data_IF_599973237390
#
_entry.id   IF_599973237390
#
_cell.length_a   1.000
_cell.length_b   1.000
_cell.length_c   1.000
_cell.angle_alpha   90.00
_cell.angle_beta   90.00
_cell.angle_gamma   90.00
#
_symmetry.space_group_name_H-M   'P 1'
#
loop_
_entity.id
_entity.type
_entity.pdbx_description
1 polymer ?
#
# COMPACT_ATOMS: atom_id res chain seq x y z
N UNK A 1 11.98 -86.61 9.64
CA UNK A 1 12.46 -87.21 7.95
C UNK A 1 13.84 -86.01 8.09
N UNK A 2 14.89 -86.33 8.74
CA UNK A 2 16.30 -86.43 8.12
C UNK A 2 16.36 -85.96 7.07
N UNK A 3 17.75 -85.12 6.72
CA UNK A 3 19.28 -85.31 7.26
C UNK A 3 19.75 -84.19 6.48
N UNK A 4 21.34 -83.75 6.31
CA UNK A 4 22.46 -83.77 7.57
C UNK A 4 23.15 -82.93 6.82
N UNK A 5 23.77 -81.52 7.44
CA UNK A 5 25.17 -81.06 7.56
C UNK A 5 26.51 -81.54 6.55
N UNK A 6 27.12 -80.34 5.97
CA UNK A 6 28.45 -80.72 6.19
C UNK A 6 29.20 -78.94 5.62
N UNK A 7 30.30 -79.27 6.78
CA UNK A 7 31.38 -77.97 6.81
C UNK A 7 32.58 -78.04 5.78
N UNK A 8 32.40 -77.01 5.15
CA UNK A 8 34.01 -77.19 5.09
C UNK A 8 34.49 -75.47 5.19
N UNK A 9 35.51 -75.62 6.33
CA UNK A 9 36.14 -74.03 6.05
C UNK A 9 37.77 -74.31 5.51
N UNK A 10 38.44 -72.91 4.76
CA UNK A 10 39.47 -72.77 4.77
C UNK A 10 39.75 -71.44 4.60
N UNK A 11 40.56 -70.79 5.20
CA UNK A 11 41.97 -70.29 5.17
C UNK A 11 41.94 -68.44 4.60
N UNK A 12 42.01 -67.82 5.25
CA UNK A 12 43.22 -66.70 5.38
C UNK A 12 43.99 -66.37 4.39
N UNK A 13 44.02 -65.13 3.24
CA UNK A 13 44.39 -64.29 2.98
C UNK A 13 45.15 -62.66 3.50
N UNK A 14 45.33 -62.48 4.56
CA UNK A 14 45.78 -61.09 4.89
C UNK A 14 46.20 -60.19 3.30
N UNK A 15 45.30 -58.94 2.92
CA UNK A 15 46.18 -58.07 2.08
C UNK A 15 45.83 -56.94 2.60
N UNK A 16 46.60 -56.52 3.24
CA UNK A 16 46.63 -54.69 3.69
C UNK A 16 46.71 -53.88 2.39
N UNK A 17 45.83 -53.18 2.77
CA UNK A 17 45.85 -51.93 0.96
C UNK A 17 45.18 -50.61 1.56
N UNK A 18 46.50 -49.98 2.23
CA UNK A 18 45.90 -48.98 2.85
C UNK A 18 44.94 -47.74 2.06
N UNK A 19 44.33 -47.61 2.27
CA UNK A 19 43.01 -46.88 1.63
C UNK A 19 43.14 -45.19 2.32
N UNK A 20 43.69 -44.68 2.10
CA UNK A 20 43.78 -43.19 2.40
C UNK A 20 42.35 -42.11 2.22
N UNK A 21 41.51 -42.26 3.25
CA UNK A 21 40.46 -41.50 2.75
C UNK A 21 40.75 -40.16 2.34
N UNK A 22 40.57 -39.59 1.47
CA UNK A 22 40.47 -38.21 1.31
C UNK A 22 39.07 -38.10 1.71
N UNK A 23 38.40 -37.32 2.93
CA UNK A 23 37.60 -36.47 3.61
C UNK A 23 37.43 -35.72 2.88
N UNK A 24 36.16 -35.47 2.21
CA UNK A 24 36.35 -33.87 0.93
C UNK A 24 34.98 -33.62 1.66
N UNK A 25 35.87 -32.18 2.44
CA UNK A 25 34.68 -31.08 2.63
C UNK A 25 34.12 -30.73 2.09
N UNK A 26 32.66 -31.41 1.76
CA UNK A 26 31.71 -30.50 1.36
C UNK A 26 31.33 -29.08 1.93
N UNK A 27 31.69 -28.08 1.34
CA UNK A 27 31.77 -26.50 1.89
C UNK A 27 30.50 -26.60 1.44
N UNK A 28 29.24 -26.36 2.67
CA UNK A 28 28.36 -26.10 2.86
C UNK A 28 28.37 -24.72 2.13
N UNK A 29 28.07 -24.97 1.34
CA UNK A 29 27.76 -23.89 0.94
C UNK A 29 26.61 -22.78 1.40
N UNK A 30 26.50 -21.91 2.53
CA UNK A 30 25.89 -21.46 3.23
C UNK A 30 25.54 -19.71 2.32
N UNK A 31 25.22 -20.14 1.13
CA UNK A 31 23.82 -18.90 0.46
C UNK A 31 22.57 -18.59 1.35
N UNK A 32 23.13 -17.53 2.46
CA UNK A 32 21.62 -17.09 2.81
C UNK A 32 21.12 -16.57 1.24
N UNK A 33 19.94 -16.89 1.44
CA UNK A 33 19.21 -15.97 0.01
C UNK A 33 19.65 -14.41 0.62
N UNK A 34 20.30 -13.97 -0.52
CA UNK A 34 20.84 -12.54 -0.30
C UNK A 34 19.31 -11.98 -0.79
N UNK A 35 18.23 -11.77 0.27
CA UNK A 35 17.15 -10.64 0.14
C UNK A 35 18.25 -9.59 -0.79
N UNK A 36 17.67 -9.74 -1.87
CA UNK A 36 17.40 -8.50 -2.73
C UNK A 36 16.59 -7.70 -2.44
N UNK A 37 17.76 -6.70 -1.69
CA UNK A 37 16.72 -5.00 -1.07
C UNK A 37 16.20 -4.93 -2.57
N UNK A 38 14.95 -4.97 -2.70
CA UNK A 38 14.47 -4.01 -3.76
C UNK A 38 14.89 -2.65 -4.22
N UNK A 39 15.47 -2.64 -4.80
CA UNK A 39 16.31 -0.91 -4.85
C UNK A 39 14.96 0.18 -5.55
N UNK A 40 14.37 0.42 -4.31
CA UNK A 40 13.37 1.44 -4.34
C UNK A 40 13.75 2.68 -5.67
N UNK A 41 13.37 2.57 -6.55
CA UNK A 41 13.59 3.27 -7.91
C UNK A 41 13.34 5.15 -7.48
N UNK A 42 12.59 5.47 -6.88
CA UNK A 42 12.40 6.69 -6.12
C UNK A 42 12.97 6.87 -5.04
N UNK A 43 13.99 6.18 -4.76
CA UNK A 43 14.91 6.13 -3.14
C UNK A 43 15.34 7.87 -3.68
N UNK A 44 16.21 8.41 -4.89
CA UNK A 44 16.58 9.59 -4.93
C UNK A 44 15.84 10.39 -5.78
N UNK A 45 14.75 11.00 -5.93
CA UNK A 45 14.22 11.47 -6.92
C UNK A 45 14.60 13.04 -7.51
N UNK A 46 14.91 13.33 -8.55
CA UNK A 46 14.89 14.79 -8.81
C UNK A 46 13.34 16.05 -8.39
N UNK A 47 12.43 15.28 -8.44
CA UNK A 47 10.91 15.87 -8.46
C UNK A 47 10.61 15.50 -7.33
N UNK A 48 11.27 15.34 -6.34
CA UNK A 48 9.91 15.54 -4.74
C UNK A 48 10.58 14.33 -3.77
N UNK A 49 10.10 14.51 -2.93
CA UNK A 49 10.75 13.59 -1.72
C UNK A 49 10.49 12.39 -2.02
N UNK A 50 11.23 11.48 -1.37
CA UNK A 50 11.73 10.06 -1.77
C UNK A 50 10.85 9.28 -1.37
N UNK A 51 10.28 8.08 -1.65
CA UNK A 51 9.57 6.93 -1.48
C UNK A 51 9.92 6.28 -0.37
N UNK A 52 9.08 6.00 0.53
CA UNK A 52 9.46 5.33 1.57
C UNK A 52 10.09 6.07 2.89
N UNK A 53 9.93 4.85 4.26
CA UNK A 53 10.61 5.49 5.35
C UNK A 53 12.15 5.25 5.21
N UNK A 54 13.18 6.10 5.03
CA UNK A 54 14.84 5.58 4.91
C UNK A 54 15.40 4.94 5.98
N UNK A 55 14.75 5.27 7.31
CA UNK A 55 14.74 4.63 8.73
C UNK A 55 14.29 3.39 8.46
N UNK A 56 13.37 3.12 7.35
CA UNK A 56 12.62 1.81 7.50
C UNK A 56 13.10 0.41 7.73
N UNK A 57 13.01 -0.46 8.26
CA UNK A 57 13.81 -2.13 8.37
C UNK A 57 13.09 -3.11 8.57
N UNK A 58 11.98 -2.70 8.15
CA UNK A 58 11.00 -4.05 8.85
C UNK A 58 10.97 -5.11 7.71
N UNK A 59 10.57 -6.11 7.59
CA UNK A 59 11.14 -7.33 6.56
C UNK A 59 9.83 -7.33 5.51
N UNK A 60 9.93 -7.38 4.69
CA UNK A 60 8.20 -7.02 4.05
C UNK A 60 7.59 -8.36 3.63
N UNK A 61 6.75 -8.75 3.97
CA UNK A 61 5.89 -9.76 4.38
C UNK A 61 5.51 -10.45 3.01
N UNK A 62 5.57 -11.87 2.78
CA UNK A 62 5.43 -12.53 1.03
C UNK A 62 4.01 -12.20 0.50
N UNK A 63 4.39 -11.81 -0.43
CA UNK A 63 3.15 -11.09 -1.47
C UNK A 63 2.97 -9.91 -1.49
N UNK A 64 3.92 -8.83 -0.58
CA UNK A 64 3.47 -7.68 -0.41
C UNK A 64 4.54 -6.89 -1.21
N UNK A 65 5.68 -7.46 -1.87
CA UNK A 65 6.39 -6.64 -2.16
C UNK A 65 6.32 -6.81 -4.05
N UNK A 66 7.47 -6.47 -4.65
CA UNK A 66 6.73 -5.46 -5.99
C UNK A 66 6.75 -6.62 -6.85
N UNK A 67 5.74 -6.22 -7.90
CA UNK A 67 5.05 -7.38 -8.95
C UNK A 67 6.07 -7.89 -9.95
N UNK A 68 6.35 -8.36 -10.83
CA UNK A 68 7.24 -8.98 -11.51
C UNK A 68 6.71 -8.29 -13.27
N UNK A 69 7.72 -7.54 -13.61
CA UNK A 69 6.66 -7.01 -15.38
C UNK A 69 8.13 -7.23 -16.41
N UNK A 70 8.75 -8.20 -15.99
CA UNK A 70 9.82 -8.16 -17.13
C UNK A 70 9.14 -8.74 -18.26
N UNK A 71 7.90 -9.25 -18.43
CA UNK A 71 7.06 -9.45 -19.38
C UNK A 71 5.63 -8.62 -19.51
N UNK A 72 5.56 -7.72 -19.87
CA UNK A 72 4.49 -6.92 -19.87
C UNK A 72 3.24 -7.18 -20.73
N UNK A 73 2.24 -6.74 -20.42
CA UNK A 73 0.66 -7.09 -21.58
C UNK A 73 0.65 -5.88 -22.54
N UNK A 74 1.16 -4.58 -21.74
CA UNK A 74 1.04 -3.63 -22.17
C UNK A 74 2.27 -2.42 -21.61
N UNK A 75 3.08 -2.10 -23.17
CA UNK A 75 3.83 -1.20 -22.70
C UNK A 75 3.23 0.10 -23.18
N UNK A 76 3.15 1.20 -22.67
CA UNK A 76 2.89 2.82 -22.67
C UNK A 76 3.81 3.72 -23.58
N UNK A 77 3.88 4.05 -24.90
CA UNK A 77 5.02 4.98 -25.02
C UNK A 77 5.87 4.27 -26.55
N UNK A 78 6.56 4.79 -26.83
CA UNK A 78 7.11 4.43 -28.08
C UNK A 78 9.18 4.89 -27.53
N UNK A 79 9.27 5.48 -26.47
CA UNK A 79 10.55 5.78 -26.03
C UNK A 79 10.41 7.44 -26.30
N UNK A 80 9.55 7.64 -27.03
CA UNK A 80 9.16 9.10 -25.92
C UNK A 80 8.34 10.00 -25.43
N UNK A 81 8.53 11.13 -24.55
CA UNK A 81 7.54 11.70 -23.98
C UNK A 81 6.07 11.80 -24.59
N UNK A 82 6.24 12.56 -25.83
CA UNK A 82 5.08 12.53 -26.52
C UNK A 82 3.90 11.51 -27.23
N UNK A 83 4.87 10.33 -26.84
CA UNK A 83 3.66 9.01 -27.10
C UNK A 83 3.33 8.68 -25.87
N UNK A 84 3.64 8.88 -24.75
CA UNK A 84 3.00 8.77 -23.20
C UNK A 84 1.62 9.31 -22.65
N UNK A 85 0.34 9.77 -23.34
CA UNK A 85 -0.77 10.33 -23.15
C UNK A 85 -1.51 9.97 -22.53
N UNK A 86 -2.74 10.56 -21.84
CA UNK A 86 -3.77 10.18 -21.20
C UNK A 86 -4.40 9.04 -21.56
N UNK A 87 -4.80 9.26 -23.09
CA UNK A 87 -5.90 8.51 -23.65
C UNK A 87 -5.19 6.48 -23.61
N UNK A 88 -3.29 6.79 -23.41
CA UNK A 88 -2.91 5.25 -23.55
C UNK A 88 -3.27 4.70 -22.26
N UNK A 89 -3.38 5.81 -21.01
CA UNK A 89 -3.11 5.48 -19.95
C UNK A 89 -4.38 4.73 -19.66
N UNK A 90 -5.49 5.80 -19.99
CA UNK A 90 -6.94 5.01 -20.07
C UNK A 90 -6.89 3.90 -20.91
N UNK A 91 -6.58 3.05 -21.66
CA UNK A 91 -6.95 2.46 -22.43
C UNK A 91 -6.16 1.20 -21.77
N UNK A 92 -4.97 1.09 -21.81
CA UNK A 92 -4.26 0.32 -20.54
C UNK A 92 -4.35 -0.10 -19.64
N UNK A 93 -5.18 0.59 -18.61
CA UNK A 93 -5.52 0.12 -17.61
C UNK A 93 -7.24 -0.40 -17.47
N UNK A 94 -7.81 0.32 -18.42
CA UNK A 94 -9.27 -0.54 -19.21
C UNK A 94 -8.51 -1.94 -19.72
N UNK A 95 -7.84 -2.52 -20.28
CA UNK A 95 -7.61 -3.64 -20.84
C UNK A 95 -6.91 -4.51 -19.16
N UNK A 96 -6.14 -4.01 -18.47
CA UNK A 96 -5.63 -4.79 -17.50
C UNK A 96 -4.16 -5.23 -17.97
N UNK A 97 -3.80 -6.13 -17.19
CA UNK A 97 -2.41 -7.03 -16.86
C UNK A 97 -1.26 -6.33 -16.40
N UNK A 98 -0.12 -6.66 -16.49
CA UNK A 98 0.89 -6.08 -16.55
C UNK A 98 1.26 -4.58 -17.59
N UNK A 99 1.35 -3.53 -16.96
CA UNK A 99 1.51 -1.89 -17.70
C UNK A 99 2.83 -1.64 -17.25
N UNK A 100 3.30 -1.26 -18.20
CA UNK A 100 5.01 -0.28 -17.99
C UNK A 100 4.90 0.90 -18.99
N UNK A 101 6.06 1.49 -18.85
CA UNK A 101 5.92 2.63 -19.63
C UNK A 101 7.43 2.89 -20.48
N UNK A 102 7.43 3.33 -21.94
CA UNK A 102 8.12 3.59 -22.30
C UNK A 102 8.32 5.00 -22.61
N UNK A 103 8.68 6.19 -21.89
CA UNK A 103 8.12 7.34 -22.21
C UNK A 103 10.10 8.16 -22.37
N UNK A 104 10.87 7.30 -22.70
CA UNK A 104 11.97 8.05 -22.90
C UNK A 104 12.96 7.61 -21.29
N UNK A 105 13.88 8.29 -21.11
CA UNK A 105 15.18 8.02 -19.77
C UNK A 105 15.26 8.82 -18.54
N UNK A 106 14.15 9.96 -19.05
CA UNK A 106 14.05 11.44 -17.84
C UNK A 106 12.42 11.35 -17.14
N UNK A 107 12.56 11.89 -15.77
CA UNK A 107 10.86 11.54 -15.51
C UNK A 107 10.15 12.16 -16.42
N UNK A 108 9.10 11.52 -15.93
CA UNK A 108 7.64 12.17 -17.35
C UNK A 108 6.87 12.18 -16.54
N UNK A 109 5.65 13.39 -16.80
CA UNK A 109 4.66 13.50 -15.85
C UNK A 109 3.37 13.45 -17.14
N UNK A 110 2.92 12.70 -16.88
CA UNK A 110 1.39 12.42 -17.83
C UNK A 110 0.37 13.18 -17.17
N UNK A 111 -0.79 14.06 -17.81
CA UNK A 111 -1.77 15.03 -17.23
C UNK A 111 -3.20 13.84 -17.39
N UNK A 112 -4.01 13.91 -16.77
CA UNK A 112 -4.33 13.17 -16.70
C UNK A 112 -5.81 14.15 -16.37
N UNK A 113 -6.59 13.84 -17.85
CA UNK A 113 -7.79 14.30 -17.82
C UNK A 113 -9.15 13.70 -17.59
N UNK A 114 -9.12 12.48 -17.40
CA UNK A 114 -10.84 11.98 -16.52
C UNK A 114 -9.53 10.93 -15.61
N UNK A 115 -10.47 10.28 -14.72
CA UNK A 115 -9.44 8.67 -13.90
C UNK A 115 -9.39 7.81 -15.11
N UNK A 116 -8.64 7.06 -14.93
CA UNK A 116 -8.17 5.80 -15.22
C UNK A 116 -8.93 4.73 -14.40
N UNK A 117 -10.01 3.46 -15.05
CA UNK A 117 -10.59 3.00 -14.74
C UNK A 117 -10.39 1.61 -15.05
N UNK A 118 -10.36 0.65 -13.79
CA UNK A 118 -10.09 -0.59 -13.64
C UNK A 118 -11.36 -1.32 -14.11
N UNK A 119 -11.52 -2.35 -14.68
CA UNK A 119 -12.86 -2.68 -15.32
C UNK A 119 -13.24 -4.31 -14.20
N UNK A 120 -14.01 -4.81 -14.49
CA UNK A 120 -13.93 -6.22 -13.35
C UNK A 120 -13.70 -7.11 -14.35
N UNK A 121 -14.30 -6.73 -15.56
CA UNK A 121 -13.57 -8.23 -16.67
C UNK A 121 -12.30 -7.98 -17.01
N UNK A 122 -11.54 -6.80 -16.43
CA UNK A 122 -10.27 -7.17 -16.75
C UNK A 122 -9.39 -8.26 -16.79
N UNK A 123 -7.83 -8.15 -17.11
CA UNK A 123 -7.44 -9.78 -16.31
C UNK A 123 -7.49 -9.38 -14.87
N UNK A 124 -7.45 -10.96 -14.05
CA UNK A 124 -7.39 -11.06 -12.86
C UNK A 124 -6.06 -10.04 -12.34
N UNK A 125 -4.82 -10.31 -13.02
CA UNK A 125 -4.12 -9.26 -11.92
C UNK A 125 -4.12 -7.90 -13.29
N UNK A 126 -3.75 -6.53 -12.25
CA UNK A 126 -3.69 -5.17 -13.19
C UNK A 126 -2.48 -5.09 -12.17
N UNK A 127 -1.77 -4.86 -13.38
CA UNK A 127 -0.12 -4.00 -12.51
C UNK A 127 0.32 -2.91 -13.35
N UNK A 128 0.28 -1.31 -12.67
CA UNK A 128 0.96 -0.66 -13.08
C UNK A 128 1.90 -0.12 -12.65
N UNK A 129 3.11 -0.15 -13.41
CA UNK A 129 4.58 -0.20 -13.09
C UNK A 129 4.85 1.30 -13.81
N UNK A 130 5.51 2.49 -12.74
CA UNK A 130 5.86 3.68 -13.15
C UNK A 130 7.38 3.59 -13.51
N UNK A 131 8.04 2.21 -13.20
CA UNK A 131 9.60 2.69 -13.40
C UNK A 131 10.90 3.25 -12.72
N UNK A 132 9.74 4.12 -11.75
CA UNK A 132 10.29 5.39 -11.19
C UNK A 132 10.51 6.10 -11.98
N UNK A 133 10.45 6.89 -12.79
CA UNK A 133 10.15 8.23 -13.86
C UNK A 133 8.69 8.66 -14.29
N UNK A 134 7.63 7.60 -13.72
CA UNK A 134 6.62 8.51 -14.13
C UNK A 134 5.90 8.66 -12.97
N UNK A 135 5.34 10.60 -13.45
CA UNK A 135 3.81 10.92 -12.31
C UNK A 135 2.37 10.97 -13.23
N UNK A 136 1.86 10.50 -12.93
CA UNK A 136 0.43 10.63 -13.20
C UNK A 136 -0.18 11.75 -12.32
N UNK A 137 -0.56 12.81 -13.45
CA UNK A 137 -1.15 14.14 -12.61
C UNK A 137 -2.60 14.20 -12.82
N UNK A 138 -3.63 14.17 -11.31
CA UNK A 138 -4.44 14.79 -11.67
C UNK A 138 -5.08 16.49 -12.10
N UNK A 139 -3.70 17.10 -12.46
CA UNK A 139 -4.02 18.72 -12.78
C UNK A 139 -4.97 19.19 -11.76
N UNK A 140 -4.43 19.08 -10.50
CA UNK A 140 -5.61 19.82 -9.71
C UNK A 140 -7.50 19.34 -9.89
N UNK A 141 -7.66 18.86 -10.67
CA UNK A 141 -9.12 18.73 -11.29
C UNK A 141 -9.61 17.43 -11.10
N UNK A 142 -8.76 16.42 -11.80
CA UNK A 142 -9.26 14.94 -11.68
C UNK A 142 -8.80 14.36 -10.68
N UNK A 143 -9.82 13.33 -9.74
CA UNK A 143 -9.08 11.68 -9.41
C UNK A 143 -8.31 11.43 -10.42
N UNK A 144 -7.07 10.36 -10.84
CA UNK A 144 -6.61 9.58 -11.23
C UNK A 144 -6.70 8.56 -11.86
N UNK A 145 -6.73 7.54 -10.57
CA UNK A 145 -7.67 5.97 -10.56
C UNK A 145 -8.42 5.76 -9.91
N UNK A 146 -9.35 4.56 -10.06
CA UNK A 146 -10.65 4.50 -10.10
C UNK A 146 -10.73 2.92 -9.95
N UNK A 147 -11.23 2.07 -8.96
CA UNK A 147 -11.60 0.81 -8.88
C UNK A 147 -12.70 0.49 -8.33
N UNK A 148 -13.95 -0.01 -8.52
CA UNK A 148 -14.88 -0.42 -8.02
C UNK A 148 -15.87 -1.52 -8.61
N UNK A 149 -15.90 -2.94 -7.78
CA UNK A 149 -16.07 -3.75 -8.11
C UNK A 149 -17.66 -3.50 -8.26
N UNK A 150 -18.37 -3.11 -7.76
CA UNK A 150 -19.97 -2.86 -7.60
C UNK A 150 -20.01 -2.01 -8.37
N UNK A 151 -19.47 -1.17 -9.27
CA UNK A 151 -19.94 -0.06 -10.05
C UNK A 151 -20.55 -0.75 -11.38
N UNK A 152 -21.61 -0.79 -11.64
CA UNK A 152 -22.23 -2.01 -12.43
C UNK A 152 -21.52 -1.24 -14.14
N UNK A 153 -21.55 0.20 -14.02
CA UNK A 153 -20.62 0.40 -15.10
C UNK A 153 -19.39 0.14 -15.76
N UNK A 154 -18.82 -0.29 -14.62
CA UNK A 154 -17.32 -1.14 -15.03
C UNK A 154 -17.44 -2.51 -14.96
N UNK A 155 -18.53 -3.26 -15.72
CA UNK A 155 -19.09 -4.67 -15.95
C UNK A 155 -19.13 -5.40 -14.28
N UNK A 156 -20.89 -5.56 -14.52
CA UNK A 156 -20.91 -6.46 -13.13
C UNK A 156 -20.28 -7.81 -13.74
N UNK A 157 -19.77 -8.35 -12.38
CA UNK A 157 -19.34 -9.99 -12.48
C UNK A 157 -20.16 -10.54 -11.26
N UNK A 158 -21.08 -10.17 -10.30
CA UNK A 158 -20.82 -11.09 -9.32
C UNK A 158 -22.01 -10.02 -8.16
N UNK A 159 -23.14 -10.51 -7.74
CA UNK A 159 -24.04 -9.99 -7.05
C UNK A 159 -23.28 -9.96 -5.10
N UNK A 160 -22.23 -10.32 -5.33
CA UNK A 160 -21.45 -10.27 -3.98
C UNK A 160 -19.98 -8.96 -4.31
N UNK A 161 -20.47 -8.54 -4.26
CA UNK A 161 -19.04 -7.38 -5.88
C UNK A 161 -17.90 -7.09 -4.75
N UNK A 162 -18.35 -6.46 -3.46
CA UNK A 162 -17.51 -6.25 -2.55
C UNK A 162 -16.55 -7.19 -2.16
N UNK A 163 -16.88 -8.73 -2.14
CA UNK A 163 -15.94 -10.12 -1.65
C UNK A 163 -15.95 -10.75 -3.21
N UNK A 164 -15.15 -10.40 -4.00
CA UNK A 164 -14.24 -10.63 -5.34
C UNK A 164 -12.93 -10.55 -5.60
N UNK A 165 -12.45 -11.83 -5.62
CA UNK A 165 -10.70 -11.68 -5.52
C UNK A 165 -10.20 -11.13 -6.57
N UNK A 166 -10.99 -10.33 -7.68
CA UNK A 166 -10.46 -9.64 -8.78
C UNK A 166 -11.13 -8.29 -9.12
N UNK A 167 -10.58 -7.43 -9.58
CA UNK A 167 -8.97 -7.02 -10.30
C UNK A 167 -8.26 -7.00 -8.66
N UNK A 168 -6.87 -7.59 -8.71
CA UNK A 168 -5.94 -7.46 -8.02
C UNK A 168 -4.87 -6.60 -8.42
N UNK A 169 -5.38 -5.04 -7.87
CA UNK A 169 -4.41 -3.61 -8.56
C UNK A 169 -2.98 -3.60 -7.77
N UNK A 170 -2.27 -3.76 -8.38
CA UNK A 170 -0.77 -2.96 -8.00
C UNK A 170 -0.42 -2.12 -8.44
N UNK A 171 -0.32 -1.28 -7.91
CA UNK A 171 0.65 0.75 -8.27
C UNK A 171 1.92 0.44 -7.84
N UNK A 172 2.52 0.48 -8.80
CA UNK A 172 4.22 0.46 -7.89
C UNK A 172 5.37 1.39 -8.81
N UNK A 173 6.37 1.82 -8.05
CA UNK A 173 7.62 2.57 -9.16
C UNK A 173 6.92 3.57 -9.66
N UNK A 174 6.01 4.57 -9.16
CA UNK A 174 5.13 5.80 -9.63
C UNK A 174 4.77 6.76 -8.78
N UNK A 175 4.41 7.76 -9.51
CA UNK A 175 3.67 9.15 -8.58
C UNK A 175 2.76 9.24 -8.89
N UNK A 176 1.72 9.64 -7.93
CA UNK A 176 0.41 10.07 -8.41
C UNK A 176 0.47 11.42 -7.90
N UNK A 177 0.24 12.47 -8.14
CA UNK A 177 -0.16 13.48 -8.00
C UNK A 177 -1.03 14.59 -8.18
N UNK A 178 -1.28 15.67 -7.43
CA UNK A 178 -2.71 16.80 -7.61
C UNK A 178 -3.84 16.03 -8.12
N UNK A 179 -3.87 15.06 -7.72
CA UNK A 179 -5.27 14.54 -8.01
C UNK A 179 -6.73 14.93 -6.94
N UNK A 180 -7.35 14.74 -7.32
CA UNK A 180 -8.66 16.11 -7.34
C UNK A 180 -10.01 14.96 -7.09
N UNK A 181 -10.64 15.25 -6.07
CA UNK A 181 -12.37 14.37 -5.71
C UNK A 181 -12.76 15.66 -5.27
N UNK A 182 -12.34 16.51 -4.97
CA UNK A 182 -13.82 17.91 -4.21
C UNK A 182 -15.17 17.86 -4.60
N UNK A 183 -15.05 17.31 -6.72
CA UNK A 183 -16.57 17.36 -6.92
C UNK A 183 -17.33 16.22 -6.90
N UNK A 184 -16.66 15.29 -6.36
CA UNK A 184 -17.17 13.58 -6.65
C UNK A 184 -18.25 13.50 -5.30
N UNK A 185 -19.50 13.40 -6.03
CA UNK A 185 -20.58 13.00 -5.07
C UNK A 185 -20.61 11.44 -4.27
N UNK A 186 -20.64 10.90 -5.39
CA UNK A 186 -21.63 9.66 -5.41
C UNK A 186 -20.21 8.60 -4.98
N UNK A 187 -18.85 8.77 -4.89
CA UNK A 187 -17.92 7.75 -4.86
C UNK A 187 -16.61 8.95 -4.31
N UNK A 188 -17.29 9.78 -3.26
CA UNK A 188 -16.30 10.64 -2.64
C UNK A 188 -15.29 10.17 -1.88
N UNK A 189 -14.20 11.22 -1.50
CA UNK A 189 -12.56 10.72 -0.80
C UNK A 189 -11.57 10.49 -1.97
N UNK A 190 -10.76 10.31 -1.92
CA UNK A 190 -9.55 8.88 -2.63
C UNK A 190 -9.53 10.29 -4.14
N UNK A 191 -8.26 10.77 -3.63
CA UNK A 191 -7.87 12.50 -4.65
C UNK A 191 -7.01 12.27 -5.71
N UNK A 192 -5.93 11.00 -5.29
CA UNK A 192 -5.50 10.42 -5.98
C UNK A 192 -6.14 8.81 -6.34
N UNK A 193 -6.56 7.89 -5.71
CA UNK A 193 -7.26 6.67 -6.00
C UNK A 193 -8.30 6.25 -4.75
N UNK A 194 -9.34 5.67 -5.83
CA UNK A 194 -10.24 5.53 -5.21
C UNK A 194 -10.91 3.98 -5.26
N UNK A 195 -10.83 2.59 -4.30
CA UNK A 195 -10.99 1.37 -4.32
C UNK A 195 -12.07 0.68 -3.28
N UNK A 196 -12.83 -0.40 -4.17
CA UNK A 196 -13.56 -1.15 -3.30
C UNK A 196 -13.49 -2.42 -3.74
N UNK A 197 -13.98 -3.61 -2.96
CA UNK A 197 -13.71 -4.76 -3.63
C UNK A 197 -12.45 -5.25 -4.18
N UNK A 198 -12.10 -6.30 -4.51
CA UNK A 198 -10.76 -7.07 -5.12
C UNK A 198 -9.85 -7.21 -4.26
N UNK A 199 -8.85 -6.92 -4.79
CA UNK A 199 -7.64 -6.56 -3.87
C UNK A 199 -6.76 -5.80 -4.36
N UNK A 200 -5.72 -5.14 -3.33
CA UNK A 200 -4.95 -3.40 -3.54
C UNK A 200 -3.92 -3.62 -2.88
N UNK A 201 -2.60 -3.41 -3.92
CA UNK A 201 -1.01 -3.00 -3.61
C UNK A 201 -0.15 -1.65 -4.03
N UNK A 202 0.21 -1.33 -2.80
CA UNK A 202 1.05 -0.30 -3.19
C UNK A 202 2.21 -0.41 -3.00
N UNK A 203 3.33 0.00 -4.00
CA UNK A 203 4.91 -0.37 -3.31
C UNK A 203 5.83 0.92 -4.52
N UNK A 204 6.72 1.53 -3.70
CA UNK A 204 7.67 2.05 -3.77
C UNK A 204 7.13 3.69 -4.49
N UNK A 205 5.88 4.00 -4.10
CA UNK A 205 5.26 4.72 -4.91
C UNK A 205 5.07 5.77 -3.42
N UNK A 206 4.67 7.49 -4.43
CA UNK A 206 5.12 8.67 -4.03
C UNK A 206 3.42 9.14 -4.41
N UNK A 207 2.32 9.91 -2.98
CA UNK A 207 1.39 10.42 -3.21
C UNK A 207 1.99 12.17 -2.77
N UNK A 208 1.16 13.02 -3.87
CA UNK A 208 1.87 14.33 -3.78
C UNK A 208 0.36 15.75 -3.91
N UNK A 209 0.54 16.07 -2.99
CA UNK A 209 -0.81 17.38 -2.91
C UNK A 209 -2.34 16.46 -3.90
N UNK A 210 -2.74 15.70 -3.37
CA UNK A 210 -3.65 14.86 -3.58
C UNK A 210 -5.11 15.39 -2.46
N UNK A 211 -6.08 15.89 -3.05
CA UNK A 211 -6.96 16.24 -2.11
C UNK A 211 -8.48 15.78 -2.57
N UNK A 212 -9.40 15.46 -1.25
CA UNK A 212 -10.77 15.78 -1.78
C UNK A 212 -11.07 16.52 -1.02
N UNK A 213 -12.92 16.29 -0.78
CA UNK A 213 -13.78 17.26 -0.16
C UNK A 213 -12.54 17.80 0.72
N UNK A 214 -12.64 18.77 1.36
CA UNK A 214 -12.73 19.27 2.72
C UNK A 214 -13.38 19.17 3.95
N UNK A 215 -14.49 18.65 3.99
CA UNK A 215 -15.16 19.13 4.82
C UNK A 215 -16.39 17.60 4.71
N UNK A 216 -17.19 16.88 5.92
CA UNK A 216 -18.24 16.02 5.79
C UNK A 216 -17.31 14.46 6.80
N UNK A 217 -18.20 14.27 7.34
CA UNK A 217 -18.48 13.41 8.56
C UNK A 217 -17.76 12.07 8.29
N UNK A 218 -18.07 11.55 6.83
CA UNK A 218 -17.72 10.28 6.26
C UNK A 218 -16.94 10.32 5.31
N UNK A 219 -16.34 11.49 4.88
CA UNK A 219 -15.52 11.38 3.35
C UNK A 219 -14.07 11.86 3.34
N UNK A 220 -13.17 11.24 3.03
CA UNK A 220 -11.91 11.17 3.47
C UNK A 220 -11.02 10.10 2.28
N UNK A 221 -9.71 10.81 3.04
CA UNK A 221 -8.57 9.83 1.88
C UNK A 221 -8.16 11.13 0.99
N UNK A 222 -7.07 12.14 1.40
CA UNK A 222 -6.88 13.23 0.04
C UNK A 222 -5.84 12.63 -0.88
N UNK A 223 -4.90 11.23 -0.45
CA UNK A 223 -4.45 10.39 -1.44
C UNK A 223 -5.62 9.24 -2.04
N UNK A 224 -5.68 8.52 -1.02
CA UNK A 224 -6.56 7.18 -1.62
C UNK A 224 -7.88 7.06 -0.04
N UNK A 225 -8.93 6.45 -1.28
CA UNK A 225 -9.75 6.31 -0.04
C UNK A 225 -10.17 4.37 -0.50
N UNK A 226 -10.30 3.80 0.57
CA UNK A 226 -10.53 2.36 0.11
C UNK A 226 -11.83 1.32 1.27
N UNK A 227 -12.39 0.60 0.65
CA UNK A 227 -13.75 0.42 1.01
C UNK A 227 -12.91 -1.21 0.90
N UNK A 228 -13.85 -1.80 2.04
CA UNK A 228 -13.94 -3.40 1.61
C UNK A 228 -13.03 -4.00 0.50
N UNK A 229 -12.15 -5.00 1.10
CA UNK A 229 -11.03 -5.75 0.17
C UNK A 229 -11.73 -7.29 0.52
N UNK A 230 -11.43 -8.00 -0.63
CA UNK A 230 -11.77 -9.70 -0.81
C UNK A 230 -11.14 -10.40 0.60
N UNK A 231 -12.35 -11.08 1.16
CA UNK A 231 -12.02 -11.82 2.32
C UNK A 231 -11.42 -11.03 3.64
N UNK A 232 -11.53 -9.75 3.83
CA UNK A 232 -10.71 -9.31 4.66
C UNK A 232 -9.17 -8.88 4.60
N UNK A 233 -8.70 -9.62 3.74
CA UNK A 233 -7.55 -9.72 3.39
C UNK A 233 -6.35 -8.08 3.29
N UNK A 234 -5.44 -7.91 4.03
CA UNK A 234 -4.88 -6.63 3.97
C UNK A 234 -4.70 -5.99 2.79
N UNK A 235 -4.92 -4.86 2.74
CA UNK A 235 -4.12 -3.77 1.75
C UNK A 235 -2.52 -3.47 2.42
N UNK A 236 -1.77 -3.63 1.00
CA UNK A 236 -0.58 -3.93 1.36
C UNK A 236 0.31 -1.82 0.90
N UNK A 237 0.63 -1.37 1.54
CA UNK A 237 1.17 -0.32 1.71
C UNK A 237 2.91 -0.70 1.98
N UNK A 238 4.16 -0.51 0.91
CA UNK A 238 5.26 -0.83 1.17
C UNK A 238 6.38 0.14 0.66
N UNK A 239 7.09 0.71 1.24
CA UNK A 239 8.43 1.77 1.03
C UNK A 239 7.66 2.32 -0.19
N UNK A 240 5.97 3.52 0.48
CA UNK A 240 5.95 4.45 -0.03
C UNK A 240 5.79 5.79 0.59
N UNK A 241 5.43 6.76 0.38
CA UNK A 241 5.45 8.44 0.55
C UNK A 241 4.12 8.85 0.16
N UNK A 242 3.42 9.35 1.55
CA UNK A 242 2.32 10.32 1.69
C UNK A 242 2.67 11.63 2.15
N UNK A 243 2.70 12.51 1.17
CA UNK A 243 3.76 14.32 1.38
C UNK A 243 5.28 13.84 1.18
N UNK A 244 5.71 14.00 2.50
CA UNK A 244 7.51 13.67 2.52
C UNK A 244 8.18 14.71 2.92
N UNK A 245 7.30 16.16 2.35
CA UNK A 245 7.74 17.45 2.49
C UNK A 245 6.81 18.38 3.01
N UNK A 246 7.34 19.79 3.68
CA UNK A 246 6.22 20.70 3.47
C UNK A 246 5.54 21.09 1.82
N UNK A 247 4.83 21.32 1.60
CA UNK A 247 4.47 21.47 0.30
C UNK A 247 4.14 20.45 -0.53
N UNK A 248 4.03 19.19 -0.06
CA UNK A 248 3.42 17.83 -0.78
C UNK A 248 2.72 17.73 -0.06
N UNK A 249 1.86 17.71 1.28
CA UNK A 249 0.80 17.06 1.98
C UNK A 249 -0.45 16.58 0.86
N UNK A 250 -1.07 15.68 1.21
CA UNK A 250 -2.12 15.67 0.82
C UNK A 250 -3.40 15.79 1.47
N UNK A 251 -4.39 16.31 1.35
CA UNK A 251 -5.93 16.80 2.23
C UNK A 251 -7.00 16.27 1.89
N UNK A 252 -7.88 15.74 3.02
CA UNK A 252 -8.93 15.79 3.21
C UNK A 252 -10.23 15.69 4.14
N UNK A 253 -11.63 15.82 4.44
CA UNK A 253 -11.97 16.00 5.34
C UNK A 253 -11.78 14.84 6.38
N UNK A 254 -11.73 13.92 6.29
CA UNK A 254 -11.13 13.16 7.15
C UNK A 254 -9.83 12.20 6.28
N UNK A 255 -8.60 11.75 7.15
CA UNK A 255 -7.66 10.39 7.08
C UNK A 255 -6.56 11.31 5.27
N UNK A 256 -5.88 12.56 5.80
CA UNK A 256 -4.88 14.00 4.67
C UNK A 256 -4.63 12.81 3.95
N UNK A 257 -3.75 11.83 3.94
CA UNK A 257 -3.80 10.34 3.37
C UNK A 257 -4.55 9.48 3.14
N UNK A 258 -4.80 8.97 4.34
CA UNK A 258 -5.53 7.48 3.52
C UNK A 258 -6.98 7.95 4.67
N UNK A 259 -8.10 7.50 3.67
CA UNK A 259 -9.24 6.58 4.36
C UNK A 259 -9.61 5.67 4.47
N UNK A 260 -10.20 4.78 4.95
CA UNK A 260 -10.70 3.47 4.99
C UNK A 260 -12.03 3.11 5.34
N UNK A 261 -13.14 2.22 4.81
CA UNK A 261 -14.15 1.60 6.10
C UNK A 261 -14.33 0.02 5.69
N UNK A 262 -13.87 -0.53 6.65
CA UNK A 262 -14.22 -2.20 6.60
C UNK A 262 -12.23 -2.62 5.82
N UNK A 263 -11.69 -2.10 6.53
CA UNK A 263 -10.17 -2.52 5.58
C UNK A 263 -9.01 -2.91 6.82
N UNK A 264 -8.60 -4.23 6.57
CA UNK A 264 -7.21 -3.80 7.10
C UNK A 264 -6.52 -3.58 6.11
N UNK A 265 -5.18 -3.11 7.18
CA UNK A 265 -3.93 -2.37 6.37
C UNK A 265 -2.20 -3.23 6.93
N UNK A 266 -1.38 -3.06 6.57
CA UNK A 266 -0.53 -3.83 6.87
C UNK A 266 0.67 -2.36 5.94
N UNK A 267 1.05 -1.56 6.50
CA UNK A 267 2.03 -0.84 6.21
C UNK A 267 3.23 -0.54 6.65
N UNK A 268 4.51 -0.90 5.90
CA UNK A 268 5.19 -1.32 5.59
C UNK A 268 6.41 -0.62 5.41
N UNK A 269 7.48 0.38 5.93
CA UNK A 269 8.90 0.91 5.99
C UNK A 269 8.40 2.25 5.24
N UNK A 270 7.46 3.01 5.20
CA UNK A 270 6.37 3.90 4.75
C UNK A 270 6.39 5.22 5.04
N UNK A 271 6.58 7.04 4.99
CA UNK A 271 6.27 8.08 5.51
C UNK A 271 5.06 8.17 5.13
N UNK A 272 4.54 9.17 5.95
CA UNK A 272 3.24 9.70 6.27
C UNK A 272 3.89 11.06 7.26
N UNK A 273 4.18 12.32 5.82
CA UNK A 273 4.13 13.51 6.62
C UNK A 273 3.23 14.58 6.02
N UNK A 274 3.02 15.64 6.88
CA UNK A 274 2.63 17.20 6.14
C UNK A 274 1.16 17.18 5.69
N UNK A 275 0.39 15.87 5.68
CA UNK A 275 -1.01 15.32 5.85
C UNK A 275 -2.22 16.19 6.65
N UNK A 276 -2.95 16.64 5.90
CA UNK A 276 -4.57 17.35 6.81
C UNK A 276 -5.28 16.87 6.76
N UNK A 277 -5.96 16.76 7.72
CA UNK A 277 -7.32 16.30 7.88
C UNK A 277 -8.34 17.62 8.28
N UNK A 278 -8.96 18.05 7.19
CA UNK A 278 -9.29 20.14 7.19
C UNK A 278 -10.79 20.19 8.08
N UNK A 279 -11.41 19.08 7.82
CA UNK A 279 -12.74 18.84 8.63
C UNK A 279 -12.94 19.22 9.97
N UNK A 280 -13.95 19.48 10.61
CA UNK A 280 -14.13 20.16 11.75
C UNK A 280 -14.92 19.57 12.52
N UNK A 281 -15.68 19.16 13.54
CA UNK A 281 -16.69 17.97 14.42
C UNK A 281 -16.79 17.01 14.31
N UNK A 282 -15.82 16.14 13.58
CA UNK A 282 -16.05 14.49 13.97
C UNK A 282 -17.00 13.73 13.09
N UNK A 283 -17.48 12.74 13.63
CA UNK A 283 -17.80 11.77 12.80
C UNK A 283 -19.17 10.86 14.12
N UNK A 284 -20.42 11.15 14.13
CA UNK A 284 -20.96 12.07 13.58
C UNK A 284 -20.68 13.49 13.89
N UNK A 285 -21.21 14.03 13.18
CA UNK A 285 -20.73 15.80 13.04
C UNK A 285 -21.37 16.34 14.41
N UNK A 286 -20.50 17.20 14.70
CA UNK A 286 -21.23 17.89 15.85
C UNK A 286 -21.80 19.15 15.71
N UNK A 287 -23.28 19.37 16.28
CA UNK A 287 -24.33 20.50 15.84
C UNK A 287 -23.65 21.59 15.39
N UNK A 288 -23.79 22.00 14.62
CA UNK A 288 -23.38 23.56 13.85
C UNK A 288 -21.98 23.14 13.60
N UNK A 289 -21.69 21.96 13.06
CA UNK A 289 -20.25 21.92 12.20
C UNK A 289 -20.41 21.24 11.35
N UNK A 290 -19.82 21.29 9.69
CA UNK A 290 -19.45 20.52 9.06
C UNK A 290 -19.17 18.68 9.22
N UNK A 291 -18.66 18.73 9.83
CA UNK A 291 -18.14 17.11 10.21
C UNK A 291 -17.02 17.05 9.42
N UNK A 292 -15.71 15.84 10.64
CA UNK A 292 -14.98 15.31 9.76
C UNK A 292 -13.79 16.46 10.90
N UNK A 293 -12.46 15.97 10.04
CA UNK A 293 -11.28 16.66 10.80
C UNK A 293 -10.53 15.73 11.63
N UNK A 294 -11.04 14.16 11.41
CA UNK A 294 -10.17 13.34 12.41
C UNK A 294 -9.28 12.31 11.64
N UNK A 295 -8.02 11.96 12.11
CA UNK A 295 -6.89 11.03 11.32
C UNK A 295 -6.10 11.79 10.48
N UNK A 296 -5.38 12.33 11.08
CA UNK A 296 -4.04 13.86 9.97
C UNK A 296 -3.76 12.87 9.22
N UNK A 297 -3.17 12.00 9.25
CA UNK A 297 -2.84 10.81 8.54
C UNK A 297 -3.78 9.85 7.63
N UNK A 298 -4.06 9.00 9.17
CA UNK A 298 -4.76 7.86 8.13
C UNK A 298 -6.00 7.66 8.98
N UNK A 299 -7.30 7.55 8.71
CA UNK A 299 -8.84 7.93 9.12
C UNK A 299 -9.03 6.19 8.93
N UNK A 300 -9.31 4.79 9.69
CA UNK A 300 -9.58 3.87 9.76
C UNK A 300 -10.97 3.78 10.36
N UNK A 301 -12.29 3.34 9.83
CA UNK A 301 -13.28 3.05 10.19
C UNK A 301 -13.81 1.67 9.77
N UNK A 302 -14.34 0.96 10.78
CA UNK A 302 -15.35 0.04 10.19
C UNK A 302 -15.60 -1.40 11.43
N UNK A 303 -15.61 -2.54 11.37
CA UNK A 303 -15.68 -2.96 12.29
C UNK A 303 -14.46 -4.02 12.68
N UNK A 304 -14.41 -5.34 12.21
CA UNK A 304 -13.72 -6.65 12.79
C UNK A 304 -12.61 -5.66 11.73
N UNK A 305 -10.81 -5.30 11.69
CA UNK A 305 -10.27 -4.51 11.01
C UNK A 305 -9.08 -4.67 11.76
N UNK A 306 -8.30 -4.90 10.89
CA UNK A 306 -6.28 -4.59 12.00
C UNK A 306 -5.59 -3.66 10.32
N UNK A 307 -5.46 -2.70 11.80
CA UNK A 307 -3.94 -1.44 11.16
C UNK A 307 -2.67 -2.11 11.60
N UNK A 308 -1.89 -2.56 10.64
CA UNK A 308 -0.31 -3.32 11.50
C UNK A 308 0.48 -1.96 10.73
N UNK A 309 1.47 -0.96 11.34
CA UNK A 309 2.61 -0.32 10.99
C UNK A 309 4.13 -1.32 11.42
N UNK A 310 4.83 -1.07 10.49
CA UNK A 310 6.15 -1.92 10.30
C UNK A 310 7.26 -1.17 9.63
N UNK A 311 7.98 -0.92 10.72
CA UNK A 311 9.16 0.16 10.26
C UNK A 311 8.53 1.20 10.12
N UNK A 312 7.41 2.13 9.45
CA UNK A 312 6.58 3.35 9.17
C UNK A 312 6.87 4.78 10.44
N UNK A 313 6.77 5.60 9.79
CA UNK A 313 7.39 7.15 10.28
C UNK A 313 5.75 8.17 9.79
N UNK A 314 5.14 8.39 10.98
CA UNK A 314 3.91 8.95 10.50
C UNK A 314 4.43 10.42 11.37
N UNK A 315 4.41 11.30 10.86
CA UNK A 315 4.51 13.13 11.71
C UNK A 315 4.94 14.09 11.13
N UNK A 316 4.28 15.26 11.94
CA UNK A 316 4.14 16.52 11.15
C UNK A 316 2.82 16.26 10.20
N UNK A 317 2.09 15.26 10.62
CA UNK A 317 0.55 15.48 9.96
C UNK A 317 -0.69 16.82 10.70
N UNK A 318 -1.64 16.90 10.23
CA UNK A 318 -2.50 18.13 11.17
C UNK A 318 -3.52 17.47 11.11
N UNK A 319 -4.65 17.93 12.22
CA UNK A 319 -5.99 17.21 12.04
C UNK A 319 -6.39 18.70 13.33
N UNK A 320 -8.10 19.28 12.98
CA UNK A 320 -8.58 19.96 13.72
C UNK A 320 -9.46 18.99 14.64
N UNK A 321 -9.66 17.76 14.91
CA UNK A 321 -10.85 17.17 15.59
C UNK A 321 -10.00 16.33 16.54
N UNK A 322 -10.16 15.09 15.86
CA UNK A 322 -9.28 13.55 16.54
C UNK A 322 -7.94 13.13 15.68
N UNK A 323 -7.14 12.44 16.66
CA UNK A 323 -5.95 11.45 16.07
C UNK A 323 -5.33 12.07 15.14
N UNK A 324 -4.45 12.77 15.43
CA UNK A 324 -3.64 13.64 14.82
C UNK A 324 -2.58 12.75 13.75
N UNK A 325 -1.95 11.92 14.03
CA UNK A 325 -1.55 10.99 13.16
C UNK A 325 -3.01 9.45 13.09
N UNK A 326 -3.15 9.25 13.56
CA UNK A 326 -4.75 7.95 13.27
C UNK A 326 -5.65 8.21 14.05
N UNK A 327 -7.17 7.98 13.58
CA UNK A 327 -8.09 8.34 13.84
C UNK A 327 -8.56 6.38 13.40
N UNK A 328 -8.80 5.79 14.59
CA UNK A 328 -9.28 3.75 14.20
C UNK A 328 -10.94 4.09 14.79
N UNK A 329 -11.56 3.77 14.19
CA UNK A 329 -13.21 3.49 14.80
C UNK A 329 -13.38 1.49 14.64
N UNK A 330 -13.29 1.00 15.24
CA UNK A 330 -14.42 -0.33 15.86
C UNK A 330 -15.39 -0.52 16.17
N UNK A 331 -16.10 -0.23 15.54
CA UNK A 331 -17.73 -0.38 16.01
C UNK A 331 -18.26 -1.42 17.02
N UNK A 332 -17.95 -2.73 16.44
CA UNK A 332 -17.72 -3.65 17.73
C UNK A 332 -16.95 -4.22 18.32
N UNK A 333 -15.75 -3.14 18.45
CA UNK A 333 -14.68 -3.16 19.36
C UNK A 333 -13.98 -4.55 19.26
N UNK A 334 -13.86 -5.18 18.51
CA UNK A 334 -13.07 -6.00 18.01
C UNK A 334 -11.79 -5.92 16.89
N UNK A 335 -11.52 -4.53 16.09
CA UNK A 335 -10.18 -4.28 15.69
C UNK A 335 -9.07 -4.84 16.21
N UNK A 336 -7.92 -4.15 15.58
CA UNK A 336 -6.67 -4.06 16.42
C UNK A 336 -5.65 -3.34 15.82
N UNK A 337 -4.48 -2.39 16.41
CA UNK A 337 -3.61 -1.93 16.15
C UNK A 337 -2.23 -2.28 16.23
N UNK A 338 -1.26 -2.96 15.52
CA UNK A 338 -0.14 -3.35 15.90
C UNK A 338 0.83 -2.43 15.01
N UNK A 339 2.02 -1.86 16.08
CA UNK A 339 3.05 -0.82 15.67
C UNK A 339 3.97 -1.52 16.05
N UNK A 340 5.27 -1.55 15.03
CA UNK A 340 6.42 -2.68 15.40
C UNK A 340 7.76 -1.70 14.52
N UNK A 341 8.79 -1.33 15.42
CA UNK A 341 9.39 -0.57 14.83
C UNK A 341 9.56 0.29 14.00
N UNK A 342 8.43 1.37 14.59
CA UNK A 342 7.07 2.41 14.10
C UNK A 342 7.81 3.77 15.15
N UNK A 343 7.77 4.43 14.16
CA UNK A 343 7.76 6.02 15.08
C UNK A 343 6.20 7.22 14.74
N UNK A 344 5.84 7.70 15.27
CA UNK A 344 4.53 8.68 15.59
C UNK A 344 5.09 9.48 16.49
N UNK A 345 5.07 10.78 15.54
CA UNK A 345 5.72 12.06 16.17
C UNK A 345 4.82 13.10 15.90
N UNK A 346 5.03 14.35 16.60
CA UNK A 346 5.58 16.21 16.15
C UNK A 346 4.05 16.13 15.21
N UNK A 347 3.09 15.09 15.20
CA UNK A 347 1.76 15.25 14.77
C UNK A 347 0.91 16.08 15.67
N UNK A 348 0.43 17.12 15.21
CA UNK A 348 -0.51 17.98 15.65
C UNK A 348 -1.62 18.49 15.73
N UNK A 349 -2.72 19.05 16.66
CA UNK A 349 -3.95 19.45 16.75
C UNK A 349 -4.87 18.07 16.82
N UNK A 350 -6.01 18.50 17.16
CA UNK A 350 -6.66 17.19 17.42
C UNK A 350 -7.08 17.26 19.21
N UNK A 351 -7.67 16.34 19.92
CA UNK A 351 -8.17 16.14 21.29
C UNK A 351 -8.46 14.50 21.18
N UNK A 352 -8.95 13.77 22.46
CA UNK A 352 -9.20 12.69 22.60
C UNK A 352 -8.23 11.59 22.26
N UNK A 353 -6.99 11.76 22.88
CA UNK A 353 -5.87 10.29 22.87
C UNK A 353 -6.39 9.62 24.17
N UNK A 354 -7.01 8.44 24.10
CA UNK A 354 -7.21 7.24 25.77
C UNK A 354 -5.70 6.76 25.65
N UNK A 355 -4.87 6.47 24.67
CA UNK A 355 -3.85 5.38 24.79
C UNK A 355 -2.36 6.25 24.42
N UNK A 356 -2.46 6.58 23.11
CA UNK A 356 -1.08 7.20 22.94
C UNK A 356 -1.19 8.69 22.23
N UNK A 357 -0.19 9.21 22.44
CA UNK A 357 -0.69 10.67 21.94
C UNK A 357 -0.41 10.32 20.05
N UNK A 358 -1.43 11.57 19.68
CA UNK A 358 -1.57 11.35 17.78
C UNK A 358 -2.55 10.20 17.71
N UNK A 359 -2.92 9.11 18.46
CA UNK A 359 -3.88 8.06 18.16
C UNK A 359 -5.16 8.18 18.92
N UNK A 360 -6.09 8.41 17.92
CA UNK A 360 -7.74 8.42 18.71
C UNK A 360 -8.11 7.08 18.14
N UNK A 361 -8.74 6.16 19.53
CA UNK A 361 -8.96 4.98 18.96
C UNK A 361 -10.35 4.47 19.74
N UNK A 362 -11.26 4.38 18.98
CA UNK A 362 -12.54 3.69 19.48
C UNK A 362 -12.66 2.21 19.22
N UNK A 363 -12.25 1.34 20.56
CA UNK A 363 -11.73 -0.14 20.60
C UNK A 363 -11.46 -0.35 22.06
N UNK A 364 -12.02 -1.51 22.41
CA UNK A 364 -11.96 -2.07 23.52
C UNK A 364 -9.89 -3.26 23.72
N UNK A 365 -9.83 -3.30 22.39
CA UNK A 365 -8.35 -4.01 22.26
C UNK A 365 -6.94 -3.23 22.66
N UNK A 366 -6.38 -2.92 23.38
CA UNK A 366 -4.90 -2.42 23.63
C UNK A 366 -4.49 -2.40 22.13
N UNK A 367 -3.59 -0.58 21.81
CA UNK A 367 -2.59 -1.15 20.48
C UNK A 367 -1.58 -1.55 21.04
N UNK A 368 -0.71 -2.38 20.45
CA UNK A 368 0.25 -3.21 20.64
C UNK A 368 1.20 -2.69 19.80
N UNK A 369 2.21 -2.24 20.88
CA UNK A 369 3.71 -1.22 20.40
C UNK A 369 4.75 -2.23 21.16
N UNK A 370 5.76 -2.26 20.25
CA UNK A 370 6.85 -2.95 19.98
C UNK A 370 8.07 -2.50 19.40
N UNK A 371 9.22 -2.18 19.91
CA UNK A 371 10.14 -1.46 19.56
C UNK A 371 10.27 -0.14 18.63
N UNK A 372 8.99 0.58 19.01
CA UNK A 372 8.97 1.69 18.91
C UNK A 372 8.71 3.09 19.41
N UNK A 373 8.60 4.70 18.96
CA UNK A 373 8.64 5.73 19.50
C UNK A 373 7.10 6.20 19.23
N UNK A 374 6.64 6.51 20.16
CA UNK A 374 5.12 7.37 20.22
C UNK A 374 5.03 8.51 20.84
N UNK A 375 5.08 10.40 20.51
CA UNK A 375 5.36 11.17 21.35
C UNK A 375 4.71 12.30 20.68
#
# INVERSE_FOLDING_TARGET
>A
MKYTTTFIALRLLLCYTLLWGFSACAKKDNTEPTTTVDQNPLANPNDGPAAGNPEGKAAIPAGAGLEDVTNPDVVIGDGTPASCTCEAVLAAVKKGGKITFNCGTDPHTIEMTEPAKVFNNATPDVVIDGGGLITLSGRGKNRILYMNTCDQDLVWTTPNCQNQDHPRLTVQNITFANGNSTAETQYDGGGAIWVRGGRFKVVNTRFFNNICAGTGPDVGGGAMRVFSQYNNLPVYIVNSTFGGAEGYGNKGANGGALSSIGVSWTIVNSLFTHNQALGNGGNPAKAGTPGGGSGGAIYNDGNTMTLTLLGTKIEQNEVNTHGSAIFFVSNNRTGDIVIDGSTIQNNVGGTWYPVHPGISMHDDTPVKVTNSVIK
#
